data_IF_198471436396
#
_entry.id   IF_198471436396
#
_cell.length_a   1.000
_cell.length_b   1.000
_cell.length_c   1.000
_cell.angle_alpha   90.00
_cell.angle_beta   90.00
_cell.angle_gamma   90.00
#
_symmetry.space_group_name_H-M   'P 1'
#
loop_
_entity.id
_entity.type
_entity.pdbx_description
1 polymer ?
#
# COMPACT_ATOMS: atom_id res chain seq x y z
N UNK A 1 23.93 -43.61 62.59
CA UNK A 1 24.78 -44.09 62.32
C UNK A 1 24.99 -44.09 61.04
N UNK A 2 26.45 -44.20 60.26
CA UNK A 2 26.73 -43.48 58.68
C UNK A 2 26.31 -45.08 57.95
N UNK A 3 25.56 -45.16 56.65
CA UNK A 3 26.52 -45.71 55.35
C UNK A 3 26.05 -45.00 53.81
N UNK A 4 27.56 -44.41 53.83
CA UNK A 4 27.77 -43.68 52.81
C UNK A 4 27.27 -44.81 50.95
N UNK A 5 26.45 -44.22 50.26
CA UNK A 5 27.32 -44.54 48.67
C UNK A 5 26.89 -43.90 47.41
N UNK A 6 28.00 -43.11 47.40
CA UNK A 6 27.69 -42.51 46.00
C UNK A 6 28.71 -43.52 44.95
N UNK A 7 28.23 -43.76 44.28
CA UNK A 7 28.73 -44.48 42.38
C UNK A 7 27.71 -44.29 41.55
N UNK A 8 27.36 -44.17 40.44
CA UNK A 8 28.32 -43.46 39.54
C UNK A 8 27.90 -42.74 38.06
N UNK A 9 28.26 -42.36 37.07
CA UNK A 9 28.12 -42.04 35.74
C UNK A 9 27.31 -42.88 34.99
N UNK A 10 26.38 -42.39 34.27
CA UNK A 10 25.87 -42.93 33.03
C UNK A 10 25.39 -41.27 32.30
N UNK A 11 26.25 -40.60 31.69
CA UNK A 11 26.04 -39.69 30.15
C UNK A 11 25.63 -40.25 29.44
N UNK A 12 24.33 -40.52 29.44
CA UNK A 12 22.89 -40.58 28.00
C UNK A 12 22.06 -39.56 27.92
N UNK A 13 22.40 -38.65 26.98
CA UNK A 13 22.06 -38.12 26.17
C UNK A 13 20.68 -38.30 25.82
N UNK A 14 19.27 -37.66 26.62
CA UNK A 14 18.38 -37.60 25.63
C UNK A 14 17.70 -35.84 25.96
N UNK A 15 17.74 -35.42 24.75
CA UNK A 15 17.06 -34.34 24.58
C UNK A 15 15.76 -34.59 24.35
N UNK A 16 14.94 -34.37 25.63
CA UNK A 16 13.49 -33.99 25.70
C UNK A 16 13.57 -32.65 25.26
N UNK A 17 12.70 -32.46 23.82
CA UNK A 17 12.29 -31.59 23.19
C UNK A 17 11.21 -31.03 24.07
N UNK A 18 10.89 -30.57 25.31
CA UNK A 18 9.69 -30.06 25.67
C UNK A 18 9.54 -29.18 24.80
N UNK A 19 8.12 -29.14 23.95
CA UNK A 19 7.33 -28.18 23.33
C UNK A 19 6.94 -27.27 24.26
N UNK A 20 7.51 -26.75 23.90
CA UNK A 20 6.98 -24.97 24.08
C UNK A 20 5.62 -24.98 23.98
N UNK A 21 4.82 -25.15 24.17
CA UNK A 21 3.24 -24.86 24.53
C UNK A 21 3.42 -23.59 24.31
N UNK A 22 4.04 -23.32 23.48
CA UNK A 22 2.90 -21.51 23.00
C UNK A 22 2.30 -21.65 22.90
N UNK A 23 1.01 -21.44 23.46
CA UNK A 23 -0.24 -21.19 23.76
C UNK A 23 0.00 -19.33 22.40
N UNK A 24 -0.13 -19.70 21.40
CA UNK A 24 -0.27 -18.93 20.37
C UNK A 24 -1.41 -18.72 20.90
N UNK A 25 -1.43 -17.29 21.73
CA UNK A 25 -3.10 -16.61 21.58
C UNK A 25 -3.16 -16.42 20.49
N UNK A 26 -4.30 -16.78 19.97
CA UNK A 26 -5.35 -16.86 19.31
C UNK A 26 -5.86 -14.69 19.31
N UNK A 27 -4.70 -13.98 18.90
CA UNK A 27 -4.62 -12.98 18.45
C UNK A 27 -5.58 -12.86 17.20
N UNK A 28 -7.24 -13.24 17.17
CA UNK A 28 -7.59 -12.54 16.16
C UNK A 28 -7.04 -11.25 15.62
N UNK A 29 -6.13 -10.92 14.84
CA UNK A 29 -5.79 -10.56 13.69
C UNK A 29 -6.74 -10.45 13.00
N UNK A 30 -8.10 -9.25 12.57
CA UNK A 30 -8.72 -9.24 12.12
C UNK A 30 -8.30 -9.76 10.74
N UNK A 31 -9.15 -11.02 9.67
CA UNK A 31 -8.17 -11.19 8.28
C UNK A 31 -8.09 -9.86 7.37
N UNK A 32 -7.55 -9.59 7.23
CA UNK A 32 -7.60 -8.38 6.63
C UNK A 32 -6.56 -8.85 5.51
N UNK A 33 -7.62 -8.61 4.24
CA UNK A 33 -6.86 -9.13 3.02
C UNK A 33 -5.84 -8.62 3.01
N UNK A 34 -4.65 -8.70 2.62
CA UNK A 34 -3.35 -8.66 2.54
C UNK A 34 -3.35 -7.41 1.22
N UNK A 35 -3.99 -7.79 0.33
CA UNK A 35 -4.16 -6.79 -0.94
C UNK A 35 -5.42 -5.75 -0.95
N UNK A 36 -5.86 -5.27 0.30
CA UNK A 36 -6.81 -4.70 0.65
C UNK A 36 -6.25 -3.05 0.43
N UNK A 37 -4.80 -2.91 0.70
CA UNK A 37 -3.54 -1.65 0.69
C UNK A 37 -3.56 -1.49 -0.25
N UNK A 38 -2.69 -2.83 -0.74
CA UNK A 38 -2.34 -2.82 -2.61
C UNK A 38 -3.46 -1.67 -3.53
N UNK A 39 -4.80 -2.75 -3.42
CA UNK A 39 -5.40 -2.18 -4.19
C UNK A 39 -5.84 -0.65 -3.88
N UNK A 40 -5.94 -0.40 -2.62
CA UNK A 40 -6.88 1.34 -2.39
C UNK A 40 -5.62 2.40 -3.17
N UNK A 41 -4.74 1.61 -3.11
CA UNK A 41 -2.88 2.47 -3.23
C UNK A 41 -3.26 2.41 -4.99
N UNK A 42 -3.36 1.84 -5.58
CA UNK A 42 -3.72 1.70 -7.11
C UNK A 42 -5.15 2.70 -7.48
N UNK A 43 -6.07 2.11 -6.35
CA UNK A 43 -7.13 3.31 -7.00
C UNK A 43 -7.05 5.17 -7.19
N UNK A 44 -6.07 5.06 -5.76
CA UNK A 44 -5.64 6.53 -5.55
C UNK A 44 -4.99 7.24 -6.64
N UNK A 45 -3.50 6.23 -7.02
CA UNK A 45 -2.90 6.52 -7.98
C UNK A 45 -3.32 6.59 -9.37
N UNK A 46 -4.59 5.74 -9.73
CA UNK A 46 -5.26 6.00 -11.12
C UNK A 46 -6.42 7.05 -11.10
N UNK A 47 -6.87 7.75 -9.89
CA UNK A 47 -7.61 8.40 -9.45
C UNK A 47 -6.53 9.72 -9.90
N UNK A 48 -5.75 9.90 -8.81
CA UNK A 48 -4.64 11.22 -8.98
C UNK A 48 -4.63 11.38 -10.40
N UNK A 49 -3.36 10.53 -11.30
CA UNK A 49 -3.14 10.76 -12.88
C UNK A 49 -4.45 10.95 -13.72
N UNK A 50 -5.69 11.03 -13.32
CA UNK A 50 -6.82 11.44 -13.99
C UNK A 50 -7.16 12.68 -13.86
N UNK A 51 -6.90 13.16 -12.88
CA UNK A 51 -7.21 14.69 -12.29
C UNK A 51 -6.08 15.29 -13.14
N UNK A 52 -4.63 14.96 -12.88
CA UNK A 52 -3.65 15.61 -13.21
C UNK A 52 -3.26 15.47 -14.60
N UNK A 53 -3.69 14.83 -15.43
CA UNK A 53 -4.05 14.45 -16.62
C UNK A 53 -4.93 15.45 -17.37
N UNK A 54 -6.19 15.31 -16.33
CA UNK A 54 -7.31 17.01 -16.48
C UNK A 54 -6.48 18.41 -16.49
N UNK A 55 -6.06 18.11 -15.57
CA UNK A 55 -5.49 19.96 -15.38
C UNK A 55 -4.47 20.29 -16.39
N UNK A 56 -3.59 19.20 -16.88
CA UNK A 56 -2.53 19.51 -18.23
C UNK A 56 -3.54 20.15 -19.13
N UNK A 57 -4.62 19.34 -19.58
CA UNK A 57 -5.42 20.56 -20.63
C UNK A 57 -5.63 21.91 -20.75
N UNK A 58 -5.34 22.46 -19.52
CA UNK A 58 -5.86 23.70 -19.20
C UNK A 58 -4.69 24.57 -19.24
N UNK A 59 -4.80 25.85 -20.22
CA UNK A 59 -3.85 26.48 -20.40
C UNK A 59 -3.91 27.44 -19.56
N UNK A 60 -4.54 27.82 -18.04
CA UNK A 60 -4.79 28.91 -16.69
C UNK A 60 -3.78 28.24 -16.46
N UNK A 61 -3.38 26.85 -16.10
CA UNK A 61 -2.21 26.24 -15.18
C UNK A 61 -1.08 26.36 -15.40
N UNK A 62 -0.58 25.95 -14.07
CA UNK A 62 0.91 26.13 -14.05
C UNK A 62 1.58 24.73 -14.29
N UNK A 63 1.95 24.35 -15.47
CA UNK A 63 2.29 22.79 -15.84
C UNK A 63 3.57 22.34 -15.36
N UNK A 64 4.68 23.47 -14.87
CA UNK A 64 5.76 23.12 -14.44
C UNK A 64 5.48 23.47 -12.88
N UNK A 65 4.74 23.84 -12.12
CA UNK A 65 4.63 23.58 -10.54
C UNK A 65 3.68 22.36 -10.54
N UNK A 66 2.54 21.86 -11.38
CA UNK A 66 1.70 20.50 -10.90
C UNK A 66 3.15 19.64 -11.38
N UNK A 67 3.68 19.61 -12.54
CA UNK A 67 4.38 18.10 -12.42
C UNK A 67 5.67 18.40 -11.23
N UNK A 68 6.36 19.30 -10.63
CA UNK A 68 7.06 19.65 -9.84
C UNK A 68 6.15 18.49 -8.25
N UNK A 69 4.89 19.39 -8.24
CA UNK A 69 4.31 18.74 -7.12
C UNK A 69 4.22 16.94 -7.75
N UNK A 70 4.23 16.74 -8.41
CA UNK A 70 3.99 15.01 -8.58
C UNK A 70 4.63 14.34 -8.28
N UNK A 71 6.22 14.73 -9.12
CA UNK A 71 7.64 13.89 -8.91
C UNK A 71 7.96 14.08 -7.62
N UNK A 72 7.27 15.02 -7.07
CA UNK A 72 7.92 14.91 -5.09
C UNK A 72 6.88 13.95 -4.78
N UNK A 73 5.21 14.41 -5.16
CA UNK A 73 4.54 12.95 -3.89
C UNK A 73 5.10 11.69 -4.58
N UNK A 74 5.47 11.70 -5.92
CA UNK A 74 5.79 10.19 -6.26
C UNK A 74 7.33 9.87 -5.72
N UNK A 75 7.96 10.69 -5.51
CA UNK A 75 8.82 10.27 -4.73
C UNK A 75 8.80 10.22 -3.37
N UNK A 76 8.30 11.16 -2.48
CA UNK A 76 7.64 10.02 -1.51
C UNK A 76 7.44 8.78 -1.20
N UNK A 77 6.81 8.59 -2.23
CA UNK A 77 5.27 7.52 -2.20
C UNK A 77 6.32 5.82 -3.10
N UNK A 78 7.67 6.19 -3.70
CA UNK A 78 8.19 5.34 -4.89
C UNK A 78 8.42 4.08 -3.92
N UNK A 79 8.44 3.83 -2.76
CA UNK A 79 8.98 2.36 -2.33
C UNK A 79 7.76 1.85 -1.90
N UNK A 80 6.30 2.65 -1.38
CA UNK A 80 5.04 2.32 -0.88
C UNK A 80 4.53 1.28 -2.13
N UNK A 81 4.68 2.58 -3.20
CA UNK A 81 4.03 1.91 -4.76
C UNK A 81 4.81 0.66 -5.46
N UNK A 82 5.73 0.65 -5.28
CA UNK A 82 6.81 -0.58 -5.95
C UNK A 82 6.40 -2.08 -4.91
N UNK A 83 6.34 -1.74 -3.81
CA UNK A 83 5.89 -2.71 -2.61
C UNK A 83 4.36 -3.78 -3.26
N UNK A 84 3.89 -2.93 -3.74
CA UNK A 84 1.94 -2.51 -3.51
C UNK A 84 2.18 -3.29 -4.88
N UNK A 85 2.42 -2.81 -6.07
CA UNK A 85 2.56 -2.85 -7.38
C UNK A 85 3.08 -4.49 -7.70
N UNK A 86 4.20 -4.61 -6.95
CA UNK A 86 4.96 -6.17 -6.73
C UNK A 86 3.97 -6.79 -6.42
N UNK A 87 3.12 -6.52 -5.01
CA UNK A 87 2.58 -7.94 -4.41
C UNK A 87 1.36 -7.76 -5.03
N UNK A 88 0.74 -6.98 -5.85
CA UNK A 88 -0.62 -7.03 -6.82
C UNK A 88 -0.38 -8.12 -7.94
N UNK A 89 0.93 -7.54 -8.55
CA UNK A 89 1.18 -8.85 -9.81
C UNK A 89 1.91 -9.47 -9.29
N UNK A 90 2.61 -10.53 -8.12
CA UNK A 90 2.55 -11.60 -7.87
C UNK A 90 1.74 -12.13 -7.47
N UNK A 91 0.98 -11.74 -6.86
CA UNK A 91 -0.71 -12.21 -6.19
C UNK A 91 -1.22 -12.78 -7.74
N UNK A 92 -1.38 -12.14 -9.12
CA UNK A 92 -1.78 -12.38 -10.17
C UNK A 92 -0.75 -13.41 -11.14
N UNK A 93 0.23 -13.39 -10.99
CA UNK A 93 0.68 -14.37 -11.41
C UNK A 93 0.78 -16.05 -10.96
N UNK A 94 0.49 -15.99 -9.47
CA UNK A 94 0.60 -17.17 -8.93
C UNK A 94 -1.22 -17.50 -8.96
N UNK A 95 -2.49 -16.84 -9.35
CA UNK A 95 -3.59 -17.26 -9.41
C UNK A 95 -4.12 -16.79 -10.45
N UNK A 96 -4.81 -17.46 -11.10
CA UNK A 96 -5.79 -17.04 -12.83
C UNK A 96 -6.69 -15.91 -12.34
N UNK A 97 -7.77 -17.13 -11.58
CA UNK A 97 -8.83 -16.51 -11.62
C UNK A 97 -8.63 -14.79 -10.14
N UNK A 98 -7.34 -14.62 -9.66
CA UNK A 98 -7.28 -12.99 -9.10
C UNK A 98 -6.64 -12.93 -10.51
N UNK A 99 -6.08 -13.21 -11.15
CA UNK A 99 -5.55 -12.22 -12.39
C UNK A 99 -6.04 -11.60 -13.64
N UNK A 100 -7.34 -12.04 -13.52
CA UNK A 100 -8.82 -11.82 -14.45
C UNK A 100 -9.47 -11.04 -13.81
N UNK A 101 -9.80 -11.14 -12.76
CA UNK A 101 -10.89 -9.95 -11.83
C UNK A 101 -9.88 -8.98 -11.51
N UNK A 102 -8.17 -8.98 -11.27
CA UNK A 102 -7.33 -7.65 -11.07
C UNK A 102 -7.14 -7.06 -12.41
N UNK A 103 -7.44 -7.58 -13.43
CA UNK A 103 -6.97 -6.99 -15.01
C UNK A 103 -9.02 -6.10 -15.34
N UNK A 104 -9.52 -6.77 -14.79
CA UNK A 104 -11.09 -6.31 -15.14
C UNK A 104 -10.58 -5.19 -14.33
N UNK A 105 -10.71 -5.31 -13.11
CA UNK A 105 -10.90 -4.26 -11.82
C UNK A 105 -9.61 -2.88 -12.25
N UNK A 106 -8.75 -3.20 -12.87
CA UNK A 106 -7.75 -1.88 -13.40
C UNK A 106 -8.22 -0.99 -14.27
N UNK A 107 -8.55 -2.02 -15.46
CA UNK A 107 -9.65 -1.30 -16.77
C UNK A 107 -10.80 -0.45 -15.97
N UNK A 108 -11.64 -1.13 -15.32
CA UNK A 108 -12.81 -0.87 -14.78
C UNK A 108 -12.22 0.58 -13.91
N UNK A 109 -11.07 0.43 -13.08
CA UNK A 109 -11.34 1.72 -12.00
C UNK A 109 -10.65 3.29 -12.99
N UNK A 110 -10.08 2.83 -14.08
CA UNK A 110 -9.61 3.50 -15.02
C UNK A 110 -10.30 4.04 -15.28
N UNK A 111 -11.45 3.51 -15.98
CA UNK A 111 -12.40 3.73 -16.62
C UNK A 111 -13.34 4.94 -15.46
N UNK A 112 -13.53 4.49 -14.66
CA UNK A 112 -14.44 4.93 -13.59
C UNK A 112 -13.92 6.23 -13.47
N UNK A 113 -12.32 6.06 -12.86
CA UNK A 113 -11.43 7.55 -12.83
C UNK A 113 -11.96 8.68 -13.89
N UNK A 114 -11.65 7.96 -15.46
CA UNK A 114 -11.61 9.55 -16.38
C UNK A 114 -12.90 9.82 -16.24
N UNK A 115 -14.50 9.08 -16.07
CA UNK A 115 -15.75 9.65 -16.33
C UNK A 115 -15.58 10.53 -14.95
N UNK A 116 -15.32 10.23 -13.97
CA UNK A 116 -15.73 10.74 -12.61
C UNK A 116 -14.70 12.19 -12.87
N UNK A 117 -13.66 12.00 -12.99
CA UNK A 117 -12.89 13.18 -13.31
C UNK A 117 -13.52 14.25 -13.93
N UNK A 118 -13.91 14.09 -15.38
CA UNK A 118 -14.36 14.82 -16.98
C UNK A 118 -15.80 15.04 -16.26
N UNK A 119 -16.96 14.20 -15.36
CA UNK A 119 -18.05 14.79 -14.56
C UNK A 119 -18.00 16.14 -14.02
N UNK A 120 -16.74 15.88 -12.95
CA UNK A 120 -16.86 16.90 -11.80
C UNK A 120 -15.86 18.07 -12.58
N UNK A 121 -15.16 18.16 -13.41
CA UNK A 121 -14.98 19.03 -14.50
C UNK A 121 -15.72 19.74 -15.28
N UNK A 122 -16.12 18.95 -15.78
CA UNK A 122 -17.55 19.69 -17.08
C UNK A 122 -18.84 20.94 -15.52
N UNK A 123 -18.72 20.40 -14.82
CA UNK A 123 -19.54 20.77 -13.87
C UNK A 123 -19.66 22.23 -13.16
N UNK A 124 -17.59 22.33 -13.55
CA UNK A 124 -16.99 23.92 -12.86
C UNK A 124 -17.10 24.95 -14.11
N UNK A 125 -17.39 25.88 -13.59
CA UNK A 125 -16.63 26.86 -14.45
C UNK A 125 -15.25 27.26 -14.47
N UNK A 126 -14.64 28.51 -15.22
CA UNK A 126 -12.93 28.33 -15.22
C UNK A 126 -12.83 28.68 -14.00
N UNK A 127 -13.38 28.75 -12.94
CA UNK A 127 -12.73 29.53 -11.73
C UNK A 127 -12.35 28.76 -10.67
N UNK A 128 -13.62 27.60 -11.05
CA UNK A 128 -14.05 26.55 -10.17
C UNK A 128 -12.82 25.17 -10.50
N UNK A 129 -12.78 25.28 -11.97
CA UNK A 129 -11.49 24.29 -12.68
C UNK A 129 -10.29 24.71 -12.26
N UNK A 130 -10.08 26.07 -11.92
CA UNK A 130 -8.79 26.47 -11.59
C UNK A 130 -8.50 26.21 -10.13
N UNK A 131 -9.40 26.61 -9.39
CA UNK A 131 -9.42 26.09 -7.87
C UNK A 131 -9.00 24.18 -7.61
N UNK A 132 -9.92 23.68 -8.59
CA UNK A 132 -9.50 22.58 -8.41
C UNK A 132 -8.12 21.64 -8.53
N UNK A 133 -7.52 22.32 -9.59
CA UNK A 133 -5.91 22.27 -9.84
C UNK A 133 -5.59 22.40 -9.39
N UNK A 134 -5.55 23.67 -8.11
CA UNK A 134 -4.56 24.52 -7.25
C UNK A 134 -4.66 23.46 -6.27
N UNK A 135 -5.81 23.32 -5.95
CA UNK A 135 -6.13 21.82 -4.67
C UNK A 135 -5.51 20.46 -5.05
N UNK A 136 -5.17 20.38 -6.30
CA UNK A 136 -4.25 18.99 -6.17
C UNK A 136 -3.22 19.41 -6.36
N UNK A 137 -2.16 20.57 -6.92
CA UNK A 137 -1.14 21.36 -6.32
C UNK A 137 -1.04 20.75 -5.00
N UNK A 138 -1.94 21.74 -4.02
CA UNK A 138 -1.41 21.69 -2.24
C UNK A 138 -1.56 20.23 -1.73
N UNK A 139 -2.54 19.14 -2.69
CA UNK A 139 -2.66 17.91 -1.87
C UNK A 139 -1.33 17.01 -2.35
N UNK A 140 -0.63 17.08 -3.39
CA UNK A 140 0.53 16.40 -3.86
C UNK A 140 2.03 16.74 -3.18
N UNK A 141 1.64 18.01 -3.03
CA UNK A 141 2.74 18.62 -2.24
C UNK A 141 2.67 18.01 -0.71
N UNK A 142 1.70 17.81 -0.04
CA UNK A 142 0.88 17.40 1.72
C UNK A 142 1.66 15.69 1.69
N UNK A 143 2.55 15.97 2.79
CA UNK A 143 2.92 14.11 2.93
C UNK A 143 1.45 13.30 3.42
N UNK A 144 0.60 14.05 3.89
CA UNK A 144 -0.47 13.42 4.09
C UNK A 144 -1.56 12.48 3.04
N UNK A 145 -1.39 12.79 1.53
CA UNK A 145 -1.71 12.18 0.89
C UNK A 145 -1.08 11.31 0.24
N UNK A 146 -0.03 10.43 1.38
CA UNK A 146 0.96 9.94 0.73
C UNK A 146 0.03 8.42 1.02
N UNK A 147 0.69 7.47 0.40
CA UNK A 147 -0.45 6.50 0.24
C UNK A 147 0.14 5.14 1.13
N UNK A 148 -1.06 4.53 1.76
CA UNK A 148 -1.53 4.07 3.13
C UNK A 148 0.03 3.55 3.06
N UNK A 149 0.32 3.48 4.57
CA UNK A 149 1.01 2.23 5.10
C UNK A 149 0.76 1.23 5.34
N UNK A 150 1.51 -0.69 5.29
CA UNK A 150 0.98 -1.49 5.61
C UNK A 150 1.70 -1.60 7.07
N UNK A 151 0.72 -1.37 7.90
CA UNK A 151 0.99 -1.53 9.39
C UNK A 151 1.71 -2.82 9.81
N UNK A 152 1.22 -3.29 9.67
CA UNK A 152 2.06 -5.16 9.45
C UNK A 152 3.64 -5.47 9.08
N UNK A 153 3.76 -4.42 8.03
CA UNK A 153 5.09 -4.33 7.48
C UNK A 153 5.97 -3.38 7.69
N UNK A 154 5.73 -2.50 9.28
CA UNK A 154 6.70 -1.53 9.86
C UNK A 154 7.88 -2.03 9.56
N UNK A 155 8.55 -0.98 8.82
CA UNK A 155 9.88 -0.63 8.19
C UNK A 155 10.65 -0.93 9.77
N UNK A 156 11.45 -1.91 10.09
CA UNK A 156 12.40 -1.89 11.00
C UNK A 156 12.63 -0.18 12.40
N UNK A 157 11.94 -0.51 12.88
CA UNK A 157 12.45 1.05 13.56
C UNK A 157 14.07 1.08 13.91
N UNK A 158 14.63 1.47 13.20
CA UNK A 158 16.05 1.84 13.37
C UNK A 158 16.33 2.18 15.24
N UNK A 159 16.41 1.32 15.40
CA UNK A 159 16.82 1.77 17.00
C UNK A 159 18.16 1.94 17.03
#
# INVERSE_FOLDING_TARGET
MKLKKIMTSSLLVLIAANPISSIAAKNSQPNVNPLAIPLQANTAKVMWESYFNQCMTYNFVDKKELDNSLKTWQKRNANRWQVYWLLLEQAADENEGFKANYSKFKIQSLTHAKQQTRVQHSKLDQVGKKSLCDKLVVMLDDPRSDLPEDPTKKTQQQN
#
